data_IF_324976439650
#
_entry.id   IF_324976439650
#
_cell.length_a   1.000
_cell.length_b   1.000
_cell.length_c   1.000
_cell.angle_alpha   90.00
_cell.angle_beta   90.00
_cell.angle_gamma   90.00
#
_symmetry.space_group_name_H-M   'P 1'
#
loop_
_entity.id
_entity.type
_entity.pdbx_description
1 polymer ?
#
# COMPACT_ATOMS: atom_id res chain seq x y z
N UNK A 1 4.74 -9.54 12.34
CA UNK A 1 4.46 -8.56 11.18
C UNK A 1 4.48 -7.29 11.27
N UNK A 2 5.98 -6.67 10.73
CA UNK A 2 6.30 -5.49 10.78
C UNK A 2 5.45 -4.43 9.28
N UNK A 3 4.36 -4.08 9.62
CA UNK A 3 4.18 -2.74 8.48
C UNK A 3 4.81 -1.54 8.20
N UNK A 4 4.99 -0.97 7.81
CA UNK A 4 6.02 0.52 7.58
C UNK A 4 4.06 1.02 7.28
N UNK A 5 4.62 2.14 8.28
CA UNK A 5 3.65 3.18 8.04
C UNK A 5 4.35 4.64 7.35
N UNK A 6 4.09 5.43 6.63
CA UNK A 6 4.67 6.71 6.14
C UNK A 6 3.15 7.62 5.55
N UNK A 7 3.49 9.09 5.85
CA UNK A 7 2.69 10.22 6.03
C UNK A 7 3.24 10.60 4.61
N UNK A 8 2.49 10.78 3.71
CA UNK A 8 2.17 12.08 2.22
C UNK A 8 1.13 12.78 2.26
N UNK A 9 1.82 14.02 1.99
CA UNK A 9 0.62 15.11 2.37
C UNK A 9 -0.89 14.65 3.20
N UNK A 10 -1.65 14.98 2.98
CA UNK A 10 -3.22 14.59 3.15
C UNK A 10 -3.40 12.88 3.42
N UNK A 11 -2.32 12.10 3.01
CA UNK A 11 -2.52 11.20 3.08
C UNK A 11 -1.52 10.07 4.00
N UNK A 12 -2.15 8.84 4.47
CA UNK A 12 -1.43 7.76 5.30
C UNK A 12 -1.20 6.41 4.93
N UNK A 13 0.03 6.02 4.45
CA UNK A 13 0.41 4.97 3.48
C UNK A 13 0.70 3.70 4.83
N UNK A 14 -0.11 2.64 4.41
CA UNK A 14 0.64 1.46 5.10
C UNK A 14 0.96 0.42 4.70
N UNK A 15 1.37 0.15 4.38
CA UNK A 15 2.65 -0.85 3.37
C UNK A 15 3.11 -2.04 4.50
N UNK A 16 2.65 -3.18 3.76
CA UNK A 16 2.71 -4.65 4.41
C UNK A 16 3.40 -5.48 3.62
N UNK A 17 4.14 -6.50 3.88
CA UNK A 17 4.16 -7.56 3.41
C UNK A 17 3.47 -9.52 3.76
N UNK A 18 2.68 -10.18 3.14
CA UNK A 18 1.81 -10.83 3.62
C UNK A 18 2.43 -12.12 2.80
N UNK A 19 3.11 -13.40 3.78
CA UNK A 19 3.47 -14.50 3.65
C UNK A 19 2.70 -15.23 2.43
N UNK A 20 2.88 -15.37 1.21
CA UNK A 20 2.18 -15.62 0.32
C UNK A 20 1.48 -17.68 0.95
N UNK A 21 0.69 -18.20 0.64
CA UNK A 21 -0.11 -19.15 0.55
C UNK A 21 1.16 -20.62 0.30
N UNK A 22 1.19 -21.24 0.62
CA UNK A 22 2.19 -22.11 0.33
C UNK A 22 3.54 -21.86 0.70
N UNK A 23 4.28 -20.48 1.27
CA UNK A 23 5.35 -20.68 1.94
C UNK A 23 6.58 -20.03 0.54
N UNK A 24 5.93 -19.63 -0.52
CA UNK A 24 6.81 -19.53 -1.57
C UNK A 24 6.82 -18.02 -2.07
N UNK A 25 7.30 -17.03 -0.88
CA UNK A 25 7.40 -15.50 -0.63
C UNK A 25 6.25 -14.82 -0.70
N UNK A 26 6.18 -13.74 -0.77
CA UNK A 26 6.14 -12.35 -0.55
C UNK A 26 5.25 -11.59 -1.48
N UNK A 27 3.51 -10.95 -0.72
CA UNK A 27 2.82 -10.32 -1.30
C UNK A 27 2.60 -8.93 -1.18
N UNK A 28 2.92 -8.04 -1.77
CA UNK A 28 2.51 -6.81 -1.38
C UNK A 28 1.81 -6.05 -1.24
N UNK A 29 1.34 -5.75 -0.19
CA UNK A 29 -0.14 -5.44 0.49
C UNK A 29 -0.12 -3.85 0.71
N UNK A 30 -0.76 -3.21 0.35
CA UNK A 30 -0.57 -1.35 0.49
C UNK A 30 -2.04 -0.42 0.74
N UNK A 31 -2.29 -0.20 1.74
CA UNK A 31 -3.38 0.77 1.73
C UNK A 31 -3.09 2.02 2.12
N UNK A 32 -4.02 2.95 1.38
CA UNK A 32 -4.19 4.62 1.68
C UNK A 32 -4.83 5.16 2.45
N UNK A 33 -5.12 5.64 3.51
CA UNK A 33 -6.11 6.47 3.93
C UNK A 33 -5.62 7.86 3.67
N UNK A 34 -7.18 8.49 3.58
CA UNK A 34 -6.66 10.24 4.12
C UNK A 34 -7.37 10.50 5.32
N UNK A 35 -5.89 11.88 5.41
CA UNK A 35 -6.26 11.90 7.26
C UNK A 35 -6.82 13.15 7.21
N UNK A 36 -6.99 14.12 6.30
CA UNK A 36 -7.35 15.64 6.18
C UNK A 36 -8.63 15.89 5.27
N UNK A 37 -9.57 15.30 5.96
CA UNK A 37 -11.16 15.81 5.59
C UNK A 37 -12.32 15.98 6.66
N UNK A 38 -13.24 16.66 5.87
CA UNK A 38 -14.01 17.69 7.00
C UNK A 38 -14.88 16.69 8.32
N UNK A 39 -14.71 15.48 8.22
CA UNK A 39 -15.77 14.46 8.80
C UNK A 39 -14.51 13.53 10.01
N UNK A 40 -13.32 13.59 10.40
CA UNK A 40 -12.48 13.39 11.47
C UNK A 40 -12.36 11.78 11.02
N UNK A 41 -12.74 10.90 10.54
CA UNK A 41 -12.51 9.62 10.01
C UNK A 41 -11.64 9.32 8.60
N UNK A 42 -10.60 9.06 9.10
CA UNK A 42 -9.87 8.32 8.20
C UNK A 42 -10.64 7.47 7.23
N UNK A 43 -10.57 7.79 5.85
CA UNK A 43 -11.31 7.07 4.92
C UNK A 43 -9.98 6.73 4.41
N UNK A 44 -10.07 5.51 4.05
CA UNK A 44 -9.45 4.29 2.99
C UNK A 44 -9.88 4.36 1.79
N UNK A 45 -8.92 5.98 0.91
CA UNK A 45 -8.77 6.06 -0.31
C UNK A 45 -8.25 4.82 -1.24
N UNK A 46 -7.86 4.33 -1.10
CA UNK A 46 -6.92 3.07 -1.95
C UNK A 46 -6.22 1.65 -1.09
N UNK A 47 -6.89 0.36 -1.81
CA UNK A 47 -5.97 -0.65 -1.19
C UNK A 47 -5.73 -1.63 -2.55
N UNK A 48 -4.47 -1.81 -2.51
CA UNK A 48 -3.95 -2.71 -2.98
C UNK A 48 -3.23 -4.02 -2.74
N UNK A 49 -3.61 -5.10 -3.21
CA UNK A 49 -2.61 -6.63 -3.27
C UNK A 49 -1.84 -6.73 -3.96
N UNK A 50 -0.89 -6.87 -4.34
CA UNK A 50 -0.15 -7.34 -5.89
C UNK A 50 0.64 -8.09 -5.30
N UNK A 51 0.47 -9.27 -6.26
CA UNK A 51 1.42 -9.83 -6.90
C UNK A 51 2.98 -9.18 -7.92
N UNK A 52 4.14 -9.80 -7.67
CA UNK A 52 5.12 -9.26 -8.37
C UNK A 52 4.59 -9.25 -10.00
N UNK A 53 3.54 -8.52 -10.58
CA UNK A 53 3.51 -8.72 -11.93
C UNK A 53 3.01 -10.57 -12.38
N UNK A 54 2.41 -11.04 -11.00
CA UNK A 54 2.09 -12.76 -11.09
C UNK A 54 3.01 -13.43 -10.23
N UNK A 55 4.22 -13.29 -10.33
CA UNK A 55 5.38 -13.85 -9.33
C UNK A 55 5.14 -13.15 -7.76
N UNK A 56 5.94 -13.92 -6.95
CA UNK A 56 6.05 -13.47 -5.28
C UNK A 56 7.24 -13.12 -5.31
N UNK A 57 7.04 -11.93 -4.42
CA UNK A 57 8.47 -11.02 -4.17
C UNK A 57 9.68 -12.15 -3.25
N UNK A 58 10.46 -12.08 -3.54
CA UNK A 58 12.03 -13.00 -2.43
C UNK A 58 11.76 -12.50 -1.18
N UNK A 59 11.53 -11.36 -0.94
CA UNK A 59 12.10 -10.77 0.42
C UNK A 59 10.17 -10.26 1.02
N UNK A 60 10.24 -9.61 2.15
CA UNK A 60 9.11 -8.81 2.88
C UNK A 60 9.46 -7.63 2.52
N UNK A 61 10.67 -7.20 2.54
CA UNK A 61 11.69 -5.96 2.37
C UNK A 61 11.25 -5.09 0.53
N UNK A 62 11.58 -6.43 -0.37
CA UNK A 62 10.93 -5.98 -1.42
C UNK A 62 9.54 -5.84 -1.89
N UNK A 63 8.93 -6.66 -1.29
CA UNK A 63 7.29 -6.31 -1.59
C UNK A 63 7.19 -5.36 -0.47
N UNK A 64 7.21 -4.89 0.33
CA UNK A 64 7.20 -3.17 1.00
C UNK A 64 7.47 -2.18 0.53
N UNK A 65 8.82 -2.29 -0.63
CA UNK A 65 9.20 -1.17 -1.36
C UNK A 65 8.25 -1.14 -2.50
N UNK A 66 7.93 -1.76 -3.03
CA UNK A 66 7.02 -2.16 -4.36
C UNK A 66 5.21 -1.85 -3.36
N UNK A 67 4.56 -1.97 -2.70
CA UNK A 67 3.93 -1.34 -1.77
C UNK A 67 3.93 0.36 -1.74
N UNK A 68 5.29 0.40 -1.26
CA UNK A 68 5.18 1.89 -1.09
C UNK A 68 5.30 2.98 -2.26
N UNK A 69 6.22 2.53 -3.46
CA UNK A 69 6.32 2.97 -4.44
C UNK A 69 5.07 2.78 -5.09
N UNK A 70 4.12 1.91 -5.45
CA UNK A 70 2.96 2.14 -6.11
C UNK A 70 1.77 3.73 -5.14
N UNK A 71 1.76 3.01 -3.92
CA UNK A 71 1.27 4.50 -3.05
C UNK A 71 1.55 5.55 -3.55
N UNK A 72 2.64 6.13 -3.89
CA UNK A 72 3.27 7.42 -4.12
C UNK A 72 3.14 7.55 -6.00
N UNK A 73 2.85 6.47 -6.67
CA UNK A 73 2.57 6.76 -7.68
C UNK A 73 1.14 6.91 -7.94
N UNK A 74 0.30 6.39 -6.97
CA UNK A 74 -1.17 6.67 -7.20
C UNK A 74 -1.56 8.10 -6.54
N UNK A 75 -1.06 8.33 -5.03
CA UNK A 75 -0.89 9.63 -5.08
C UNK A 75 -0.58 10.50 -5.69
N UNK A 76 0.44 10.85 -6.68
CA UNK A 76 0.98 11.76 -7.16
C UNK A 76 0.28 11.74 -8.81
N UNK A 77 0.18 10.75 -9.20
CA UNK A 77 0.15 10.44 -10.63
C UNK A 77 -1.18 10.23 -11.01
N UNK A 78 -2.01 9.17 -10.28
CA UNK A 78 -3.24 8.19 -10.55
C UNK A 78 -4.31 8.82 -9.86
N UNK A 79 -4.57 10.02 -9.01
CA UNK A 79 -5.66 10.61 -8.01
C UNK A 79 -6.90 10.28 -8.16
N UNK A 80 -6.81 9.66 -9.22
CA UNK A 80 -8.04 9.66 -10.37
C UNK A 80 -8.87 7.77 -9.19
N UNK A 81 -7.88 7.68 -9.02
CA UNK A 81 -7.75 5.76 -8.27
C UNK A 81 -7.93 5.63 -7.09
N UNK A 82 -7.73 7.46 -6.21
CA UNK A 82 -7.95 7.68 -4.23
C UNK A 82 -9.71 7.99 -4.77
N UNK A 83 -10.07 6.99 -3.96
CA UNK A 83 -11.60 6.96 -3.46
C UNK A 83 -11.85 8.06 -2.52
N UNK A 84 -13.04 9.29 -3.07
CA UNK A 84 -12.99 10.46 -2.03
C UNK A 84 -14.23 10.15 -0.68
#
# INVERSE_FOLDING_TARGET
MRSEERTEGAYRIYASAIKAPGGKGFVAAVVVKRIHGDSGHAREAFRHESLAGGHRWPSPEAAKLMAVAMAQQVIRHEPHRLKG
#
